data_IF_721308926944
#
_entry.id   IF_721308926944
#
_cell.length_a   1.000
_cell.length_b   1.000
_cell.length_c   1.000
_cell.angle_alpha   90.00
_cell.angle_beta   90.00
_cell.angle_gamma   90.00
#
_symmetry.space_group_name_H-M   'P 1'
#
loop_
_entity.id
_entity.type
_entity.pdbx_description
1 polymer ?
#
# COMPACT_ATOMS: atom_id res chain seq x y z
N UNK A 1 1.81 -34.94 0.69
CA UNK A 1 0.54 -33.26 -0.25
C UNK A 1 1.71 -32.21 -0.56
N UNK A 2 2.49 -32.20 -1.46
CA UNK A 2 3.51 -31.17 -1.56
C UNK A 2 2.76 -29.69 -1.83
N UNK A 3 2.89 -29.04 -0.77
CA UNK A 3 2.39 -27.70 -0.79
C UNK A 3 3.02 -26.77 -1.67
N UNK A 4 2.41 -26.34 -2.97
CA UNK A 4 2.68 -25.66 -3.90
C UNK A 4 3.26 -24.88 -3.41
N UNK A 5 4.49 -23.34 -3.44
CA UNK A 5 4.98 -22.58 -2.49
C UNK A 5 3.74 -21.76 -3.19
N UNK A 6 3.23 -20.73 -2.13
CA UNK A 6 2.02 -19.96 -2.33
C UNK A 6 2.79 -18.50 -2.81
N UNK A 7 2.18 -18.26 -3.94
CA UNK A 7 2.47 -17.03 -4.93
C UNK A 7 2.68 -15.80 -4.22
N UNK A 8 4.05 -15.25 -3.68
CA UNK A 8 4.02 -13.85 -2.80
C UNK A 8 4.39 -12.43 -4.18
N UNK A 9 3.78 -11.51 -3.42
CA UNK A 9 4.11 -10.23 -4.21
C UNK A 9 4.82 -9.53 -3.23
N UNK A 10 5.53 -9.06 -4.10
CA UNK A 10 6.31 -8.07 -3.55
C UNK A 10 5.43 -6.38 -3.24
N UNK A 11 6.02 -5.63 -2.03
CA UNK A 11 5.24 -4.56 -2.29
C UNK A 11 5.74 -3.63 -1.37
N UNK A 12 5.53 -2.56 -1.78
CA UNK A 12 6.23 -0.88 -1.26
C UNK A 12 5.45 -0.24 -0.70
N UNK A 13 5.82 0.39 0.59
CA UNK A 13 4.64 0.80 1.36
C UNK A 13 5.77 2.20 2.48
N UNK A 14 5.55 3.30 2.43
CA UNK A 14 5.91 4.25 3.68
C UNK A 14 5.20 4.58 4.60
N UNK A 15 5.81 4.86 6.00
CA UNK A 15 5.71 5.08 7.13
C UNK A 15 5.91 6.01 8.10
N UNK A 16 5.70 6.66 8.65
CA UNK A 16 6.53 7.80 9.65
C UNK A 16 7.46 6.34 10.67
N UNK A 17 8.61 6.92 10.93
CA UNK A 17 9.47 6.35 11.63
C UNK A 17 8.98 5.92 13.11
N UNK A 18 8.11 6.39 13.41
CA UNK A 18 7.40 5.95 14.90
C UNK A 18 6.28 4.93 14.95
N UNK A 19 6.12 4.24 13.65
CA UNK A 19 4.94 3.76 13.28
C UNK A 19 5.15 2.05 12.79
N UNK A 20 5.34 1.29 13.84
CA UNK A 20 5.59 -0.16 13.12
C UNK A 20 4.51 -1.33 12.69
N UNK A 21 4.42 -1.17 11.70
CA UNK A 21 3.22 -1.78 10.91
C UNK A 21 3.01 -3.20 11.47
N UNK A 22 3.87 -3.64 11.83
CA UNK A 22 3.65 -5.23 12.21
C UNK A 22 3.21 -5.24 13.63
N UNK A 23 2.71 -3.97 14.47
CA UNK A 23 2.24 -4.08 15.90
C UNK A 23 0.82 -3.46 16.26
N UNK A 24 -0.08 -4.36 16.99
CA UNK A 24 -1.35 -3.88 17.12
C UNK A 24 -1.42 -1.62 17.49
N UNK A 25 -0.53 -1.52 17.73
CA UNK A 25 0.06 -0.49 18.55
C UNK A 25 -0.04 0.51 17.44
N UNK A 26 0.41 0.04 16.47
CA UNK A 26 0.51 1.17 15.22
C UNK A 26 -1.06 1.57 14.81
N UNK A 27 -2.48 0.78 14.75
CA UNK A 27 -3.63 0.96 14.78
C UNK A 27 -4.20 2.58 15.22
N UNK A 28 -3.40 2.53 16.02
CA UNK A 28 -3.80 3.80 17.20
C UNK A 28 -3.50 5.21 16.87
N UNK A 29 -1.93 5.15 16.38
CA UNK A 29 -0.97 6.09 16.24
C UNK A 29 -1.49 6.44 14.42
N UNK A 30 -2.04 5.36 13.40
CA UNK A 30 -2.63 5.62 12.12
C UNK A 30 -3.98 6.27 12.48
N UNK A 31 -4.64 6.24 13.03
CA UNK A 31 -6.23 6.77 13.40
C UNK A 31 -6.17 8.24 14.02
N UNK A 32 -4.63 8.25 14.37
CA UNK A 32 -4.86 10.08 15.15
C UNK A 32 -5.08 11.18 14.20
N UNK A 33 -5.60 11.08 13.10
CA UNK A 33 -6.28 12.21 12.12
C UNK A 33 -7.35 11.68 11.54
N UNK A 34 -8.04 12.07 12.17
CA UNK A 34 -9.87 12.68 11.48
C UNK A 34 -9.90 12.04 10.12
N UNK A 35 -9.19 12.69 9.62
CA UNK A 35 -9.53 11.87 7.73
C UNK A 35 -8.93 10.71 7.49
N UNK A 36 -7.62 10.01 8.26
CA UNK A 36 -7.25 9.00 8.86
C UNK A 36 -8.47 7.97 8.98
N UNK A 37 -9.09 8.39 10.07
CA UNK A 37 -10.31 7.31 11.03
C UNK A 37 -11.33 7.14 9.70
N UNK A 38 -11.96 8.25 9.09
CA UNK A 38 -13.05 8.08 8.25
C UNK A 38 -12.67 7.09 7.19
N UNK A 39 -11.68 7.34 6.50
CA UNK A 39 -11.04 6.26 5.48
C UNK A 39 -10.68 5.04 5.35
N UNK A 40 -10.22 4.73 7.22
CA UNK A 40 -10.63 3.14 7.64
C UNK A 40 -11.73 2.89 7.97
N UNK A 41 -12.82 3.71 8.41
CA UNK A 41 -14.06 3.47 8.52
C UNK A 41 -14.68 2.58 6.52
N UNK A 42 -14.73 3.48 5.85
CA UNK A 42 -15.39 3.37 4.41
C UNK A 42 -14.42 2.14 4.17
N UNK A 43 -12.98 1.96 4.35
CA UNK A 43 -12.25 0.63 3.74
C UNK A 43 -12.94 -0.43 4.52
N UNK A 44 -13.31 -0.33 6.11
CA UNK A 44 -13.65 -1.44 7.03
C UNK A 44 -15.01 -1.97 6.21
N UNK A 45 -15.30 -1.07 5.70
CA UNK A 45 -17.16 -1.48 4.77
C UNK A 45 -16.59 -2.43 3.82
N UNK A 46 -16.19 -2.55 3.66
CA UNK A 46 -15.65 -3.33 2.02
C UNK A 46 -14.85 -4.30 2.18
N UNK A 47 -13.70 -4.21 3.14
CA UNK A 47 -12.60 -5.17 3.04
C UNK A 47 -12.77 -6.13 4.53
N UNK A 48 -13.75 -5.92 5.80
CA UNK A 48 -14.13 -6.17 6.59
C UNK A 48 -12.96 -6.05 7.64
N UNK A 49 -12.03 -5.13 7.39
CA UNK A 49 -10.50 -5.23 8.45
C UNK A 49 -10.28 -3.81 8.62
N UNK A 50 -10.14 -4.14 10.11
CA UNK A 50 -10.38 -2.95 10.71
C UNK A 50 -9.24 -1.79 10.39
N UNK A 51 -8.24 -1.82 9.48
CA UNK A 51 -7.48 -1.08 9.03
C UNK A 51 -6.47 -1.93 8.27
N UNK A 52 -6.31 -0.90 7.30
CA UNK A 52 -5.13 -1.45 6.14
C UNK A 52 -3.92 -0.23 5.76
N UNK A 53 -3.07 -1.03 5.52
CA UNK A 53 -2.15 -0.23 4.40
C UNK A 53 -2.19 -0.53 2.79
N UNK A 54 -1.46 0.69 2.01
CA UNK A 54 -1.51 0.51 0.60
C UNK A 54 -0.14 0.33 0.70
N UNK A 55 0.38 -0.59 -0.45
CA UNK A 55 1.45 -0.48 -0.84
C UNK A 55 1.03 -0.67 -2.48
N UNK A 56 2.37 -0.44 -3.51
CA UNK A 56 2.63 -0.91 -5.05
C UNK A 56 3.51 -1.95 -5.03
N UNK A 57 3.19 -2.57 -6.24
CA UNK A 57 4.49 -3.54 -6.55
C UNK A 57 5.53 -2.95 -7.02
N UNK A 58 5.48 -1.48 -8.09
CA UNK A 58 6.40 -0.91 -8.64
C UNK A 58 6.52 0.41 -8.24
N UNK A 59 8.17 0.66 -7.25
CA UNK A 59 8.40 1.62 -6.81
C UNK A 59 7.66 3.52 -7.59
N UNK A 60 8.03 3.36 -8.98
CA UNK A 60 7.70 4.19 -9.64
C UNK A 60 6.26 4.72 -9.64
N UNK A 61 5.10 3.81 -9.59
CA UNK A 61 4.04 4.40 -9.11
C UNK A 61 3.82 5.47 -7.86
N UNK A 62 4.99 5.44 -7.19
CA UNK A 62 4.85 6.46 -6.58
C UNK A 62 5.36 7.91 -7.06
N UNK A 63 5.97 7.88 -7.69
CA UNK A 63 6.54 9.13 -8.43
C UNK A 63 5.52 9.44 -9.81
N UNK A 64 4.72 8.92 -10.09
CA UNK A 64 3.79 8.79 -11.20
C UNK A 64 2.69 10.50 -11.08
N UNK A 65 3.25 11.21 -10.19
CA UNK A 65 2.71 12.61 -10.32
C UNK A 65 1.29 12.47 -9.47
N UNK A 66 0.74 11.72 -8.92
CA UNK A 66 -0.18 11.46 -7.98
C UNK A 66 0.16 11.15 -6.56
N UNK A 67 1.35 11.44 -6.23
CA UNK A 67 1.73 11.06 -5.03
C UNK A 67 2.51 12.67 -4.87
N UNK A 68 2.86 13.17 -3.43
CA UNK A 68 3.78 14.50 -3.53
C UNK A 68 4.88 13.74 -2.66
N UNK A 69 6.19 13.36 -3.82
CA UNK A 69 7.32 12.43 -3.45
C UNK A 69 8.20 12.64 -2.29
N UNK A 70 8.08 14.43 -2.06
CA UNK A 70 8.54 15.10 -1.17
C UNK A 70 8.46 14.52 0.36
N UNK A 71 7.37 13.74 0.30
CA UNK A 71 7.15 12.90 1.77
C UNK A 71 7.94 11.81 2.46
N UNK A 72 8.63 11.72 1.20
CA UNK A 72 9.40 10.21 1.28
C UNK A 72 10.17 10.46 2.26
N UNK A 73 11.40 12.06 2.40
CA UNK A 73 12.73 11.93 2.97
C UNK A 73 12.57 11.53 4.35
N UNK A 74 11.27 11.51 4.87
CA UNK A 74 11.07 11.66 6.44
C UNK A 74 9.85 10.41 6.72
N UNK A 75 10.16 9.39 5.65
CA UNK A 75 9.26 8.06 5.68
C UNK A 75 10.50 6.77 6.13
N UNK A 76 9.94 5.53 6.45
CA UNK A 76 10.70 4.22 6.47
C UNK A 76 9.73 3.42 5.39
N UNK A 77 10.35 3.30 4.36
CA UNK A 77 10.28 2.38 3.27
C UNK A 77 10.06 1.07 3.78
N UNK A 78 8.86 0.61 3.79
CA UNK A 78 8.87 -0.98 4.06
C UNK A 78 8.69 -1.81 3.11
N UNK A 79 9.24 -2.80 2.77
CA UNK A 79 9.42 -3.92 1.70
C UNK A 79 8.63 -5.25 1.85
N UNK A 80 8.01 -5.72 1.63
CA UNK A 80 7.24 -6.74 2.13
C UNK A 80 7.14 -7.67 1.09
N UNK A 81 6.57 -9.11 1.33
CA UNK A 81 6.88 -10.10 0.70
C UNK A 81 5.36 -10.74 0.84
N UNK A 82 4.10 -10.54 0.04
CA UNK A 82 2.69 -11.09 0.96
C UNK A 82 2.22 -11.43 0.13
N UNK A 83 1.25 -12.40 0.55
CA UNK A 83 1.07 -13.75 0.30
C UNK A 83 -0.13 -13.21 -0.74
N UNK A 84 -0.69 -13.85 -2.21
CA UNK A 84 -1.63 -13.07 -3.11
C UNK A 84 -3.03 -13.15 -2.42
N UNK A 85 -3.16 -14.31 -1.72
CA UNK A 85 -4.98 -14.28 -1.35
C UNK A 85 -4.59 -13.10 0.36
N UNK A 86 -3.66 -12.54 0.51
CA UNK A 86 -3.85 -11.73 1.89
C UNK A 86 -3.81 -10.21 1.01
N UNK A 87 -3.75 -10.24 -0.75
CA UNK A 87 -4.05 -8.72 -1.16
C UNK A 87 -5.45 -8.79 -1.75
N UNK A 88 -5.59 -7.33 -1.79
CA UNK A 88 -7.12 -6.67 -2.08
C UNK A 88 -6.49 -5.53 -3.33
N UNK A 89 -6.50 -5.63 -4.71
CA UNK A 89 -6.58 -4.86 -5.44
C UNK A 89 -7.43 -3.81 -5.81
N UNK A 90 -6.46 -3.10 -5.91
CA UNK A 90 -7.81 -1.50 -6.24
C UNK A 90 -7.13 -0.20 -6.93
N UNK A 91 -7.68 -0.37 -8.04
CA UNK A 91 -7.90 0.60 -9.30
C UNK A 91 -7.26 2.71 -8.30
N UNK A 92 -5.87 2.77 -8.36
CA UNK A 92 -5.47 3.61 -7.25
C UNK A 92 -5.93 4.80 -7.97
N UNK A 93 -6.32 5.64 -8.78
CA UNK A 93 -6.91 6.52 -9.65
C UNK A 93 -7.86 6.93 -9.52
N UNK A 94 -8.64 5.29 -10.17
CA UNK A 94 -10.32 5.70 -9.67
C UNK A 94 -10.38 6.01 -8.34
N UNK A 95 -9.86 5.71 -7.04
CA UNK A 95 -10.26 5.94 -5.79
C UNK A 95 -9.83 7.18 -5.31
N UNK A 96 -8.71 7.40 -5.55
CA UNK A 96 -7.95 9.02 -5.32
C UNK A 96 -8.80 10.12 -6.34
N UNK A 97 -9.27 10.13 -7.43
CA UNK A 97 -10.35 11.19 -7.88
C UNK A 97 -11.71 10.51 -7.26
N UNK A 98 -12.15 9.96 -6.45
CA UNK A 98 -13.45 9.48 -6.24
C UNK A 98 -14.70 9.52 -7.48
N UNK A 99 -14.35 9.20 -8.16
CA UNK A 99 -14.79 9.17 -9.41
C UNK A 99 -16.04 7.97 -9.40
N UNK A 100 -16.17 6.45 -8.79
CA UNK A 100 -16.97 5.76 -8.60
C UNK A 100 -16.74 5.68 -6.93
N UNK A 101 -18.16 4.68 -6.37
CA UNK A 101 -17.87 4.37 -5.03
C UNK A 101 -16.52 3.23 -4.78
N UNK A 102 -15.98 3.25 -3.84
CA UNK A 102 -15.21 2.98 -3.08
C UNK A 102 -14.81 1.05 -3.19
N UNK A 103 -15.84 0.23 -3.29
CA UNK A 103 -16.08 -1.18 -3.74
C UNK A 103 -16.03 -1.30 -5.29
N UNK A 104 -16.74 -0.30 -6.06
CA UNK A 104 -16.33 -0.71 -7.57
C UNK A 104 -14.94 0.01 -7.88
N UNK A 105 -14.15 -0.14 -7.21
CA UNK A 105 -12.73 0.13 -7.40
C UNK A 105 -11.64 -0.83 -6.58
N UNK A 106 -12.43 -2.26 -7.13
CA UNK A 106 -11.79 -3.31 -6.37
C UNK A 106 -11.60 -4.25 -7.63
N UNK A 107 -10.81 -4.83 -7.78
CA UNK A 107 -10.56 -6.23 -9.06
C UNK A 107 -9.69 -7.20 -8.47
N UNK A 108 -9.67 -8.49 -9.38
CA UNK A 108 -9.53 -9.64 -8.93
C UNK A 108 -7.49 -9.57 -9.13
N UNK A 109 -7.22 -8.81 -9.69
CA UNK A 109 -5.61 -8.87 -10.14
C UNK A 109 -5.22 -7.44 -10.65
N UNK A 110 -3.93 -7.36 -10.72
CA UNK A 110 -3.46 -5.95 -11.39
C UNK A 110 -3.74 -6.08 -12.59
N UNK A 111 -3.56 -7.15 -12.98
CA UNK A 111 -3.31 -7.02 -14.61
C UNK A 111 -5.45 -6.35 -15.74
N UNK A 112 -5.83 -6.62 -14.79
CA UNK A 112 -7.26 -6.17 -14.89
C UNK A 112 -7.24 -4.35 -14.82
N UNK A 113 -6.67 -4.23 -13.68
CA UNK A 113 -6.43 -2.64 -12.93
C UNK A 113 -5.63 -1.72 -14.62
N UNK A 114 -4.22 -2.75 -14.89
CA UNK A 114 -3.43 -1.90 -16.08
C UNK A 114 -4.31 -2.25 -17.29
N UNK A 115 -5.37 -2.58 -17.51
CA UNK A 115 -5.99 -2.52 -18.91
C UNK A 115 -6.95 -1.72 -18.60
N UNK A 116 -7.38 -0.84 -17.68
CA UNK A 116 -8.08 0.49 -17.18
C UNK A 116 -7.50 1.86 -17.42
N UNK A 117 -6.08 1.51 -18.30
CA UNK A 117 -5.38 2.61 -17.97
C UNK A 117 -5.42 3.11 -16.72
N UNK A 118 -5.04 1.99 -15.02
CA UNK A 118 -5.01 3.11 -13.94
C UNK A 118 -3.81 1.86 -12.88
N UNK A 119 -3.28 2.91 -12.14
CA UNK A 119 -2.38 2.30 -10.96
C UNK A 119 -2.65 1.19 -10.35
N UNK A 120 -2.21 -0.13 -10.27
CA UNK A 120 -2.68 -1.02 -9.37
C UNK A 120 -2.27 -0.87 -8.20
N UNK A 121 -3.07 -0.21 -6.90
CA UNK A 121 -2.46 -0.45 -5.73
C UNK A 121 -2.65 -1.69 -4.52
N UNK A 122 -2.33 -2.23 -3.94
CA UNK A 122 -2.47 -3.49 -2.94
C UNK A 122 -2.89 -3.14 -1.43
N UNK A 123 -4.30 -3.52 -1.06
CA UNK A 123 -4.59 -3.40 0.29
C UNK A 123 -4.11 -4.59 0.99
N UNK A 124 -3.33 -4.28 2.28
CA UNK A 124 -2.85 -5.45 3.32
C UNK A 124 -3.75 -4.95 4.47
N UNK A 125 -3.80 -5.95 5.10
CA UNK A 125 -4.46 -5.84 6.61
C UNK A 125 -3.51 -4.95 7.32
N UNK A 126 -3.67 -4.47 8.42
CA UNK A 126 -2.69 -4.61 9.64
C UNK A 126 -3.22 -4.98 11.04
N UNK A 127 -2.15 -5.55 11.67
CA UNK A 127 -0.90 -5.50 11.69
C UNK A 127 -0.38 -6.57 10.29
N UNK A 128 0.94 -6.09 9.95
CA UNK A 128 0.97 -7.09 8.83
C UNK A 128 2.22 -7.92 9.50
N UNK A 129 2.28 -9.30 9.56
CA UNK A 129 2.66 -10.47 9.67
C UNK A 129 4.39 -10.19 9.55
N UNK A 130 4.88 -10.21 10.66
CA UNK A 130 6.04 -9.83 10.41
C UNK A 130 7.07 -10.99 9.28
N UNK A 131 6.84 -11.87 9.23
CA UNK A 131 7.35 -13.00 8.75
C UNK A 131 7.43 -12.46 7.01
N UNK A 132 6.94 -11.54 6.58
CA UNK A 132 6.01 -11.04 5.10
C UNK A 132 6.94 -9.56 5.20
N UNK A 133 7.75 -9.20 6.48
CA UNK A 133 8.54 -8.15 6.12
C UNK A 133 9.94 -8.64 5.95
N UNK A 134 10.69 -8.62 4.21
CA UNK A 134 11.83 -8.38 3.86
C UNK A 134 13.15 -7.73 4.03
N UNK A 135 12.37 -6.47 4.27
CA UNK A 135 13.46 -5.42 4.86
C UNK A 135 12.74 -3.97 4.89
N UNK A 136 13.46 -3.06 5.96
CA UNK A 136 13.07 -1.55 6.57
C UNK A 136 13.89 -1.15 5.62
N UNK A 137 14.04 0.32 5.33
CA UNK A 137 14.98 1.04 4.61
C UNK A 137 14.59 2.41 4.65
N UNK A 138 15.44 3.45 5.23
CA UNK A 138 15.32 4.88 5.08
C UNK A 138 15.81 5.07 3.74
N UNK A 139 14.91 5.91 2.87
CA UNK A 139 14.84 6.27 1.74
C UNK A 139 16.08 7.78 1.91
N UNK A 140 17.16 7.04 1.25
CA UNK A 140 18.26 8.46 0.85
C UNK A 140 16.83 9.40 -0.15
N UNK A 141 17.85 10.63 0.11
CA UNK A 141 16.90 11.85 -0.49
C UNK A 141 16.68 11.84 -2.25
N UNK A 142 17.49 10.48 -2.59
CA UNK A 142 17.41 10.27 -4.16
C UNK A 142 16.65 8.85 -3.96
N UNK A 143 15.90 8.12 -3.29
CA UNK A 143 15.82 6.85 -3.29
C UNK A 143 14.64 6.90 -4.96
N UNK A 144 13.82 8.04 -5.17
CA UNK A 144 12.85 8.07 -5.98
C UNK A 144 13.13 9.37 -6.59
N UNK A 145 14.32 9.73 -6.85
CA UNK A 145 15.10 11.01 -7.48
C UNK A 145 15.63 10.22 -9.00
N UNK A 146 15.80 9.34 -9.25
CA UNK A 146 16.19 8.48 -10.31
C UNK A 146 16.00 8.23 -11.40
N UNK A 147 15.65 9.75 -12.02
CA UNK A 147 15.43 10.24 -13.63
C UNK A 147 14.74 11.65 -13.86
N UNK A 148 15.26 12.63 -12.85
CA UNK A 148 14.88 13.93 -13.58
C UNK A 148 17.23 13.79 -14.31
N UNK A 149 17.17 14.50 -15.31
CA UNK A 149 18.35 14.45 -16.22
C UNK A 149 19.49 13.48 -16.60
N UNK A 150 19.10 13.54 -17.82
CA UNK A 150 20.14 13.05 -18.61
C UNK A 150 20.29 13.82 -19.54
#
# INVERSE_FOLDING_TARGET
MEERPEEKVILYTFFDLNIDITKEEAKALLLTNPDLERKALEQKKVLDWDLSLVGFMDLEDFTSGHFDVSFVDNMVAWILSVPAPEIRWAAFTMQAGKKLPFDQTFFSDPETIRALPDIPCAYVKIPVNPEWVLRTTYPGKDLLGGRASA
#
